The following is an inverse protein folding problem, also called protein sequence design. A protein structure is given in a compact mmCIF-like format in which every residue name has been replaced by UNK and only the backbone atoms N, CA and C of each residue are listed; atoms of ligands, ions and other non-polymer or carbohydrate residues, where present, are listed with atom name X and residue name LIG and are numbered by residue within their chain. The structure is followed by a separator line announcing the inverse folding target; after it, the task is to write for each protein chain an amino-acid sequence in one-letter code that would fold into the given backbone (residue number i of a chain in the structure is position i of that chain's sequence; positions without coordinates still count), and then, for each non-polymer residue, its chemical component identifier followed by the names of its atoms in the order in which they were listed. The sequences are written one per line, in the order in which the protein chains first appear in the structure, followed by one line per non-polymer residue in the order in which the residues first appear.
data_IF_232863645748
#
_entry.id   IF_232863645748
#
_cell.length_a   1.000
_cell.length_b   1.000
_cell.length_c   1.000
_cell.angle_alpha   90.00
_cell.angle_beta   90.00
_cell.angle_gamma   90.00
#
_symmetry.space_group_name_H-M   'P 1'
#
loop_
_entity.id
_entity.type
_entity.pdbx_description
1 polymer ?
#
# COMPACT_ATOMS: atom_id res chain seq x y z
N UNK A 1 31.47 24.51 -28.20
CA UNK A 1 30.39 23.93 -27.03
C UNK A 1 29.67 23.14 -26.03
N UNK A 2 30.91 22.39 -25.81
CA UNK A 2 30.87 21.08 -24.89
C UNK A 2 30.84 21.62 -23.69
N UNK A 3 31.67 22.65 -23.04
CA UNK A 3 31.87 22.90 -21.89
C UNK A 3 30.30 22.86 -21.62
N UNK A 4 29.61 23.32 -22.02
CA UNK A 4 28.05 23.33 -21.22
C UNK A 4 27.67 22.40 -20.36
N UNK A 5 27.80 21.40 -21.32
CA UNK A 5 27.05 19.86 -20.91
C UNK A 5 27.36 19.60 -19.09
N UNK A 6 28.24 19.32 -18.85
CA UNK A 6 29.52 18.87 -18.05
C UNK A 6 29.20 19.64 -16.67
N UNK A 7 28.74 21.08 -16.80
CA UNK A 7 28.22 21.83 -15.63
C UNK A 7 26.90 21.78 -15.07
N UNK A 8 26.09 21.26 -16.11
CA UNK A 8 24.52 21.06 -15.91
C UNK A 8 24.37 19.72 -15.30
N UNK A 9 25.26 18.85 -15.72
CA UNK A 9 24.56 17.36 -14.98
C UNK A 9 25.11 17.28 -13.49
N UNK A 10 26.68 18.22 -13.29
CA UNK A 10 27.53 18.14 -11.73
C UNK A 10 26.35 19.15 -10.78
N UNK A 11 25.56 19.93 -11.44
CA UNK A 11 24.82 20.71 -10.87
C UNK A 11 23.61 20.56 -10.61
N UNK A 12 22.97 19.28 -11.19
CA UNK A 12 21.78 18.62 -10.87
C UNK A 12 21.96 17.61 -9.97
N UNK A 13 23.28 16.46 -10.05
CA UNK A 13 23.66 15.05 -9.05
C UNK A 13 23.72 16.22 -7.55
N UNK A 14 24.26 16.86 -7.33
CA UNK A 14 24.04 18.10 -6.14
C UNK A 14 23.01 18.12 -5.99
N UNK A 15 21.99 19.23 -6.67
CA UNK A 15 20.74 19.38 -6.03
C UNK A 15 19.53 18.14 -5.60
N UNK A 16 19.56 16.48 -6.49
CA UNK A 16 19.13 15.52 -6.03
C UNK A 16 19.94 14.91 -4.90
N UNK A 17 21.42 14.95 -4.26
CA UNK A 17 21.73 14.76 -3.47
C UNK A 17 21.16 15.42 -2.56
N UNK A 18 20.98 16.33 -2.02
CA UNK A 18 20.22 17.54 -0.79
C UNK A 18 19.36 16.79 -0.66
N UNK A 19 18.13 16.54 -1.40
CA UNK A 19 16.82 15.99 -1.94
C UNK A 19 16.45 14.65 -0.85
N UNK A 20 17.30 14.04 -1.15
CA UNK A 20 17.08 12.54 -0.44
C UNK A 20 17.71 12.54 1.25
N UNK A 21 19.17 13.53 1.22
CA UNK A 21 19.39 13.41 2.72
C UNK A 21 18.10 14.10 4.15
N UNK A 22 17.21 14.37 3.31
CA UNK A 22 16.33 14.32 4.37
C UNK A 22 15.15 13.37 4.32
N UNK A 23 14.90 12.18 3.94
CA UNK A 23 13.62 11.11 4.26
C UNK A 23 14.01 10.24 5.04
N UNK A 24 15.10 10.30 5.53
CA UNK A 24 15.64 8.79 6.30
C UNK A 24 14.99 8.72 7.91
N UNK A 25 14.23 10.26 8.31
CA UNK A 25 14.04 10.21 9.85
C UNK A 25 12.45 10.44 10.30
N UNK A 26 11.87 9.63 9.48
CA UNK A 26 10.38 9.72 9.73
C UNK A 26 9.87 8.40 10.91
N UNK A 27 9.98 8.96 12.00
CA UNK A 27 8.73 7.71 12.76
C UNK A 27 7.39 8.14 12.94
N UNK A 28 6.72 7.20 12.37
CA UNK A 28 5.35 7.56 12.20
C UNK A 28 4.73 6.35 13.22
N UNK A 29 4.92 7.39 14.63
CA UNK A 29 4.04 6.80 15.93
C UNK A 29 2.30 7.04 15.38
N UNK A 30 2.03 5.63 15.84
CA UNK A 30 0.48 5.35 15.53
C UNK A 30 -0.02 6.17 16.64
N UNK A 31 -0.89 7.08 16.00
CA UNK A 31 -1.99 8.02 16.96
C UNK A 31 -3.12 7.81 15.86
N UNK A 32 -4.27 7.48 16.72
CA UNK A 32 -5.50 7.43 16.52
C UNK A 32 -6.27 8.77 15.94
N UNK A 33 -7.29 9.49 15.28
CA UNK A 33 -8.70 9.15 14.98
C UNK A 33 -9.17 10.33 14.06
N UNK A 34 -10.46 10.11 13.25
CA UNK A 34 -10.56 10.42 12.20
C UNK A 34 -11.87 11.47 11.65
N UNK A 35 -11.59 12.67 10.77
CA UNK A 35 -12.70 13.60 10.86
C UNK A 35 -13.46 13.61 9.57
N UNK A 36 -12.76 12.80 8.82
CA UNK A 36 -12.52 13.12 7.23
C UNK A 36 -13.20 12.48 6.05
N UNK A 37 -14.47 11.86 5.95
CA UNK A 37 -14.63 11.19 4.82
C UNK A 37 -15.78 11.19 3.40
N UNK A 38 -15.94 13.43 3.68
CA UNK A 38 -17.07 13.92 2.62
C UNK A 38 -16.28 14.84 2.03
N UNK A 39 -15.53 15.11 1.01
CA UNK A 39 -15.54 15.99 -0.21
C UNK A 39 -15.94 17.46 0.39
N UNK A 40 -17.25 17.56 0.90
CA UNK A 40 -17.94 18.72 0.71
C UNK A 40 -17.66 19.55 2.24
N UNK A 41 -17.76 19.05 3.35
CA UNK A 41 -16.99 19.51 4.71
C UNK A 41 -15.39 20.23 4.36
N UNK A 42 -14.66 19.26 3.64
CA UNK A 42 -13.27 19.89 4.17
C UNK A 42 -13.04 21.73 3.05
N UNK A 43 -14.00 21.47 2.35
CA UNK A 43 -13.56 23.20 1.83
C UNK A 43 -14.00 24.16 3.05
N UNK A 44 -15.05 23.82 3.85
CA UNK A 44 -15.52 25.09 4.94
C UNK A 44 -14.86 24.59 6.06
N UNK A 45 -13.90 23.63 6.10
CA UNK A 45 -12.96 23.44 7.49
C UNK A 45 -11.35 24.04 7.13
N UNK A 46 -11.37 23.81 5.59
CA UNK A 46 -10.09 25.17 5.36
C UNK A 46 -10.56 26.50 5.24
N UNK A 47 -11.58 26.81 4.77
CA UNK A 47 -11.79 28.18 4.61
C UNK A 47 -11.95 28.70 6.17
N UNK A 48 -12.15 28.05 7.35
CA UNK A 48 -12.08 28.67 8.45
C UNK A 48 -11.03 28.90 9.06
N UNK A 49 -10.14 27.72 8.93
CA UNK A 49 -8.73 27.75 9.32
C UNK A 49 -7.89 28.86 9.00
N UNK A 50 -7.57 29.57 10.15
CA UNK A 50 -7.00 31.16 9.39
C UNK A 50 -5.60 30.44 9.67
N UNK A 51 -4.37 29.27 10.02
CA UNK A 51 -3.31 28.70 9.77
C UNK A 51 -3.00 28.52 7.90
N UNK A 52 -4.29 27.61 8.04
CA UNK A 52 -4.65 27.30 6.25
C UNK A 52 -4.48 28.62 5.18
N UNK A 53 -5.24 29.59 5.62
CA UNK A 53 -4.94 30.81 4.99
C UNK A 53 -3.97 31.70 4.96
N UNK A 54 -3.15 31.19 5.61
CA UNK A 54 -1.76 32.63 5.84
C UNK A 54 -0.79 32.18 4.50
N UNK A 55 -0.95 30.74 4.76
CA UNK A 55 -0.14 30.11 3.44
C UNK A 55 -0.27 30.70 1.63
N UNK A 56 0.74 31.03 1.32
CA UNK A 56 0.75 31.78 0.21
C UNK A 56 -0.18 30.74 -1.30
N UNK A 57 -1.15 31.43 -1.97
CA UNK A 57 -1.58 30.50 -2.99
C UNK A 57 -0.91 29.64 -3.89
N UNK A 58 -1.12 28.58 -4.48
CA UNK A 58 -0.05 27.62 -5.62
C UNK A 58 0.35 26.42 -4.72
N UNK A 59 1.32 25.63 -4.86
CA UNK A 59 2.09 24.61 -4.02
C UNK A 59 2.32 25.35 -2.84
N UNK A 60 2.52 25.94 -1.85
CA UNK A 60 3.02 26.34 -0.26
C UNK A 60 0.75 25.94 0.13
N UNK A 61 0.38 26.75 -0.25
CA UNK A 61 -0.91 25.75 0.53
C UNK A 61 -1.70 24.89 -0.19
N UNK A 62 -1.55 24.10 -0.95
CA UNK A 62 -1.58 22.77 -1.80
C UNK A 62 -0.73 21.93 -0.76
N UNK A 63 0.61 22.13 -0.37
CA UNK A 63 1.14 21.36 0.23
C UNK A 63 0.70 21.14 1.42
N UNK A 64 0.43 22.39 2.16
CA UNK A 64 -0.52 22.32 3.52
C UNK A 64 -1.65 21.85 3.54
N UNK A 65 -2.61 21.75 2.78
CA UNK A 65 -3.62 20.70 2.22
C UNK A 65 -3.03 19.73 2.32
N UNK A 66 -2.19 18.90 1.74
CA UNK A 66 -1.72 18.05 1.19
C UNK A 66 -1.43 17.45 2.92
N UNK A 67 -0.53 17.69 3.49
CA UNK A 67 0.02 18.21 5.28
C UNK A 67 -1.41 17.82 6.26
N UNK A 68 -1.93 18.81 6.04
CA UNK A 68 -3.51 18.57 6.55
C UNK A 68 -4.48 17.55 6.76
N UNK A 69 -4.33 17.09 5.36
CA UNK A 69 -5.09 15.51 4.98
C UNK A 69 -4.62 14.80 5.19
N UNK A 70 -4.75 13.41 6.11
CA UNK A 70 -4.08 12.47 6.68
C UNK A 70 -4.44 11.60 5.14
N UNK A 71 -5.29 11.85 4.30
CA UNK A 71 -5.44 11.23 3.00
C UNK A 71 -4.65 12.17 1.89
N UNK A 72 -4.31 13.24 2.22
CA UNK A 72 -3.43 14.18 1.58
C UNK A 72 -2.26 13.41 0.77
N UNK A 73 -1.87 13.29 1.46
CA UNK A 73 -0.64 12.23 0.37
C UNK A 73 -0.29 11.55 -1.02
N UNK A 74 -0.99 12.14 -1.68
CA UNK A 74 -1.04 11.94 -2.88
C UNK A 74 0.09 12.66 -3.57
N UNK A 75 0.78 11.52 -4.72
CA UNK A 75 1.99 12.36 -5.32
C UNK A 75 2.04 11.71 -7.02
N UNK A 76 2.60 12.51 -7.65
CA UNK A 76 2.49 12.03 -8.78
C UNK A 76 3.95 11.78 -9.38
N UNK A 77 3.66 9.95 -10.24
CA UNK A 77 4.93 9.16 -9.91
C UNK A 77 5.48 9.86 -11.03
N UNK A 78 5.25 10.40 -11.90
CA UNK A 78 6.03 10.39 -13.38
C UNK A 78 6.47 9.41 -13.69
N UNK A 79 5.63 8.40 -14.18
CA UNK A 79 5.99 7.31 -14.85
C UNK A 79 6.18 7.17 -16.52
N UNK A 80 5.50 8.11 -17.27
CA UNK A 80 6.27 7.93 -18.68
C UNK A 80 7.42 8.69 -18.56
N UNK A 81 7.82 9.70 -18.05
CA UNK A 81 9.17 10.64 -18.21
C UNK A 81 9.89 9.97 -17.32
N UNK A 82 9.75 9.23 -16.52
CA UNK A 82 10.39 8.40 -15.68
C UNK A 82 11.32 7.38 -16.75
N UNK A 83 10.51 6.97 -17.05
CA UNK A 83 10.66 5.63 -18.03
C UNK A 83 11.61 5.99 -19.54
N UNK A 84 11.25 7.26 -20.18
CA UNK A 84 12.06 7.92 -20.81
C UNK A 84 13.55 8.47 -20.50
N UNK A 85 13.53 8.45 -19.23
CA UNK A 85 14.78 8.94 -18.66
C UNK A 85 15.74 8.43 -18.71
N UNK A 86 15.00 6.69 -18.41
CA UNK A 86 15.79 5.56 -18.16
C UNK A 86 16.28 4.84 -19.54
N UNK A 87 15.20 4.85 -20.32
CA UNK A 87 15.40 4.67 -21.87
C UNK A 87 16.61 5.36 -22.57
N UNK A 88 16.89 6.99 -21.59
CA UNK A 88 18.03 7.71 -22.30
C UNK A 88 19.62 7.31 -21.99
N UNK A 89 19.45 6.70 -20.58
CA UNK A 89 20.22 6.27 -20.09
C UNK A 89 20.81 4.98 -20.60
N UNK A 90 20.36 4.03 -21.05
CA UNK A 90 20.37 2.65 -21.51
C UNK A 90 20.57 3.16 -22.72
N UNK A 91 20.70 4.15 -23.50
CA UNK A 91 21.25 4.53 -24.83
C UNK A 91 22.57 4.77 -24.73
N UNK A 92 22.87 5.96 -23.99
CA UNK A 92 24.13 6.45 -23.76
C UNK A 92 25.18 5.08 -23.24
N UNK A 93 24.79 4.06 -22.27
CA UNK A 93 25.65 3.04 -21.69
C UNK A 93 26.01 2.10 -23.15
N UNK A 94 24.96 1.92 -23.80
CA UNK A 94 25.17 0.86 -24.96
C UNK A 94 26.44 2.41 -26.19
N UNK A 95 26.24 3.39 -26.32
CA UNK A 95 27.39 3.92 -27.05
C UNK A 95 29.09 3.50 -26.83
N UNK A 96 29.06 3.97 -25.16
CA UNK A 96 30.28 4.33 -24.81
C UNK A 96 30.74 2.40 -24.61
N UNK A 97 29.45 1.07 -23.90
CA UNK A 97 30.56 -0.02 -24.35
C UNK A 97 29.99 -0.17 -25.81
N UNK A 98 29.83 0.17 -26.70
CA UNK A 98 30.49 0.28 -28.35
C UNK A 98 31.68 0.50 -28.40
N UNK A 99 32.05 2.19 -27.66
CA UNK A 99 33.11 2.60 -28.11
C UNK A 99 34.29 1.71 -27.69
N UNK A 100 34.31 1.44 -26.19
CA UNK A 100 34.75 -0.01 -24.88
C UNK A 100 35.70 -0.89 -25.95
N UNK A 101 34.63 -1.33 -27.31
CA UNK A 101 34.77 -2.57 -27.41
C UNK A 101 35.00 -2.35 -29.24
N UNK A 102 35.38 -1.43 -29.35
CA UNK A 102 36.41 -0.65 -30.49
C UNK A 102 37.67 -0.63 -30.26
N UNK A 103 38.10 -0.16 -28.76
CA UNK A 103 39.21 0.04 -28.06
C UNK A 103 39.80 -1.23 -28.06
N UNK A 104 39.14 -2.16 -27.45
CA UNK A 104 39.68 -3.21 -26.87
C UNK A 104 39.97 -4.17 -28.09
N UNK A 105 39.08 -4.11 -29.51
CA UNK A 105 39.93 -4.35 -31.03
C UNK A 105 40.94 -3.76 -31.39
N UNK A 106 41.50 -2.75 -31.44
CA UNK A 106 41.98 -1.99 -31.57
C UNK A 106 44.08 -2.07 -31.17
N UNK A 107 44.05 -2.71 -29.52
CA UNK A 107 44.65 -2.56 -28.98
C UNK A 107 46.03 -2.51 -28.89
N UNK A 108 46.72 -1.68 -28.70
CA UNK A 108 48.02 -0.46 -28.24
C UNK A 108 47.82 -0.08 -27.16
N UNK A 109 49.04 -0.17 -26.52
CA UNK A 109 49.18 0.47 -25.18
C UNK A 109 49.27 1.84 -24.63
N UNK A 110 48.63 2.70 -26.08
CA UNK A 110 48.59 4.64 -25.87
C UNK A 110 46.70 4.40 -25.84
N UNK A 111 46.31 3.67 -25.83
CA UNK A 111 44.73 3.62 -25.36
C UNK A 111 44.58 3.29 -23.98
N UNK A 112 45.36 3.35 -22.98
CA UNK A 112 45.09 2.98 -21.68
C UNK A 112 44.24 4.05 -20.97
N UNK A 113 44.76 5.19 -21.25
CA UNK A 113 43.81 6.16 -20.47
C UNK A 113 42.16 6.66 -21.32
N UNK A 114 41.83 6.62 -22.63
CA UNK A 114 41.10 6.99 -23.30
C UNK A 114 39.96 5.61 -22.63
N UNK A 115 40.54 4.26 -22.77
CA UNK A 115 39.64 3.38 -21.85
C UNK A 115 39.18 3.63 -20.69
N UNK A 116 40.35 3.65 -19.33
CA UNK A 116 40.12 4.27 -18.40
C UNK A 116 39.19 5.35 -17.54
N UNK A 117 39.45 5.80 -18.57
CA UNK A 117 37.77 7.25 -18.71
C UNK A 117 36.74 6.76 -19.23
N UNK A 118 36.36 6.28 -20.37
CA UNK A 118 34.96 5.31 -20.76
C UNK A 118 34.90 4.43 -19.65
N UNK A 119 35.60 3.99 -18.78
CA UNK A 119 34.84 3.11 -17.84
C UNK A 119 34.10 3.49 -16.42
N UNK A 120 34.90 5.13 -16.04
CA UNK A 120 35.06 5.60 -15.00
C UNK A 120 34.02 6.45 -15.61
N UNK A 121 33.46 6.75 -16.85
CA UNK A 121 31.96 7.13 -17.18
C UNK A 121 30.64 6.07 -17.07
N UNK A 122 31.01 5.11 -17.32
CA UNK A 122 30.28 3.83 -17.39
C UNK A 122 30.19 3.43 -16.31
N UNK A 123 30.79 3.31 -14.85
CA UNK A 123 30.27 3.28 -13.94
C UNK A 123 29.63 4.58 -13.50
N UNK A 124 29.65 5.60 -13.62
CA UNK A 124 29.05 6.64 -13.41
C UNK A 124 27.50 6.42 -14.12
N UNK A 125 27.27 6.03 -15.01
CA UNK A 125 26.05 5.94 -15.61
C UNK A 125 25.19 4.48 -15.12
N UNK A 126 25.91 3.50 -14.82
CA UNK A 126 25.40 2.53 -14.53
C UNK A 126 24.68 2.95 -13.04
N UNK A 127 25.35 3.15 -12.28
CA UNK A 127 24.80 3.85 -10.57
C UNK A 127 24.10 4.31 -11.25
N UNK A 128 23.75 5.91 -12.17
CA UNK A 128 22.65 6.35 -11.88
C UNK A 128 21.70 5.44 -12.54
N UNK A 129 21.69 4.70 -13.49
CA UNK A 129 20.67 3.89 -13.90
C UNK A 129 19.74 2.85 -12.70
N UNK A 130 21.00 2.36 -12.35
CA UNK A 130 20.49 1.22 -11.20
C UNK A 130 19.75 2.08 -10.25
N UNK A 131 20.16 3.26 -9.53
CA UNK A 131 19.73 3.89 -8.46
C UNK A 131 18.46 4.57 -8.80
N UNK A 132 18.34 4.54 -10.18
CA UNK A 132 17.11 5.49 -10.95
C UNK A 132 15.85 4.43 -11.33
N UNK A 133 16.40 2.83 -11.44
CA UNK A 133 15.77 1.62 -11.38
C UNK A 133 14.86 1.04 -9.96
N UNK A 134 16.02 1.41 -9.26
CA UNK A 134 15.42 1.10 -8.14
C UNK A 134 14.47 1.90 -7.38
N UNK A 135 14.28 3.46 -7.75
CA UNK A 135 13.68 4.27 -7.04
C UNK A 135 12.26 4.23 -7.95
N UNK A 136 12.05 3.58 -9.48
CA UNK A 136 10.74 3.31 -10.30
C UNK A 136 10.32 1.90 -9.28
N UNK A 137 10.84 0.77 -9.20
CA UNK A 137 10.89 -0.03 -8.83
C UNK A 137 9.25 0.32 -7.57
N UNK A 138 10.58 0.80 -6.85
CA UNK A 138 9.95 1.30 -4.78
C UNK A 138 8.49 1.91 -5.44
N UNK A 139 8.55 3.33 -6.44
CA UNK A 139 7.72 4.00 -6.55
C UNK A 139 6.46 2.93 -7.24
N UNK A 140 6.82 1.90 -7.73
CA UNK A 140 5.36 1.02 -8.61
C UNK A 140 4.80 0.23 -7.51
N UNK A 141 5.59 0.05 -6.51
CA UNK A 141 5.05 -0.76 -5.31
C UNK A 141 4.12 0.30 -4.46
N UNK A 142 4.07 1.60 -5.03
CA UNK A 142 3.05 2.18 -4.29
C UNK A 142 1.60 2.05 -4.84
N UNK A 143 0.73 2.15 -3.71
CA UNK A 143 -1.14 2.26 -4.09
C UNK A 143 -1.51 3.24 -5.32
N UNK A 144 -2.06 2.53 -6.11
CA UNK A 144 -2.47 3.91 -7.46
C UNK A 144 -3.35 4.42 -6.67
N UNK A 145 -3.79 5.85 -6.86
CA UNK A 145 -5.38 6.41 -6.20
C UNK A 145 -6.13 5.96 -7.40
N UNK A 146 -7.29 5.94 -6.55
CA UNK A 146 -8.70 5.61 -7.88
C UNK A 146 -9.42 6.80 -8.10
N UNK A 147 -9.73 6.87 -9.40
CA UNK A 147 -10.34 7.97 -10.27
C UNK A 147 -11.00 8.49 -9.39
N UNK A 148 -11.93 8.32 -8.18
CA UNK A 148 -13.00 8.90 -7.37
C UNK A 148 -12.01 9.63 -6.02
N UNK A 149 -10.93 9.40 -5.65
CA UNK A 149 -10.38 9.82 -5.17
C UNK A 149 -9.20 11.08 -5.35
N UNK A 150 -9.00 10.55 -6.40
CA UNK A 150 -8.26 11.62 -7.10
C UNK A 150 -9.51 12.53 -7.73
N UNK A 151 -10.56 12.57 -8.31
CA UNK A 151 -10.96 13.59 -8.44
C UNK A 151 -11.96 14.39 -7.68
N UNK A 152 -11.97 13.63 -6.43
CA UNK A 152 -12.59 14.39 -5.23
C UNK A 152 -11.53 15.31 -4.41
N UNK A 153 -10.09 14.92 -4.32
CA UNK A 153 -8.92 15.34 -3.67
C UNK A 153 -8.41 16.93 -4.54
N UNK A 154 -8.08 16.64 -5.95
CA UNK A 154 -8.45 17.50 -6.89
C UNK A 154 -9.51 18.70 -7.22
N UNK A 155 -10.80 18.12 -7.10
CA UNK A 155 -11.82 18.97 -7.25
C UNK A 155 -11.56 19.97 -5.75
N UNK A 156 -11.85 19.22 -4.85
CA UNK A 156 -12.14 20.47 -3.61
C UNK A 156 -10.36 21.35 -3.71
N UNK A 157 -9.29 20.84 -4.28
CA UNK A 157 -8.60 21.87 -4.62
C UNK A 157 -8.55 22.83 -5.06
N UNK A 158 -9.31 22.80 -6.23
CA UNK A 158 -9.77 23.37 -7.88
C UNK A 158 -10.80 24.45 -7.10
N UNK A 159 -12.03 24.04 -6.48
CA UNK A 159 -13.32 24.79 -5.65
C UNK A 159 -12.69 25.84 -4.80
N UNK A 160 -11.51 25.56 -3.96
CA UNK A 160 -11.31 26.35 -2.81
C UNK A 160 -9.99 27.56 -4.00
N UNK A 161 -9.47 27.19 -4.78
CA UNK A 161 -8.92 28.40 -5.64
C UNK A 161 -7.32 27.88 -5.14
N UNK A 162 -7.18 26.93 -4.44
CA UNK A 162 -5.75 26.89 -4.00
C UNK A 162 -4.49 26.63 -5.11
N UNK A 163 -5.09 26.39 -6.20
CA UNK A 163 -3.55 26.45 -7.28
C UNK A 163 -3.82 27.57 -8.04
N UNK A 164 -3.25 27.94 -8.79
CA UNK A 164 -3.13 28.96 -9.58
C UNK A 164 -2.09 29.17 -10.78
N UNK A 165 -2.17 29.26 -11.93
CA UNK A 165 -1.39 29.55 -13.10
C UNK A 165 -1.14 27.93 -13.04
N UNK A 166 0.29 27.72 -13.85
CA UNK A 166 1.09 26.39 -14.05
C UNK A 166 0.57 25.10 -12.97
N UNK A 167 0.35 25.74 -11.73
CA UNK A 167 -0.08 24.56 -10.89
C UNK A 167 -1.27 24.08 -11.06
N UNK A 168 -2.40 24.45 -12.23
CA UNK A 168 -3.55 23.91 -12.21
C UNK A 168 -3.27 23.23 -13.32
N UNK A 169 -1.78 22.99 -14.28
CA UNK A 169 -1.56 21.93 -15.22
C UNK A 169 -0.63 20.73 -15.03
N UNK A 170 -0.27 21.20 -13.38
CA UNK A 170 -0.05 20.21 -12.67
C UNK A 170 -1.28 18.96 -12.14
N UNK A 171 -2.36 19.30 -12.06
CA UNK A 171 -3.38 18.54 -11.82
C UNK A 171 -4.04 18.03 -12.80
N UNK A 172 -4.25 18.45 -14.72
CA UNK A 172 -4.56 17.85 -15.71
C UNK A 172 -3.54 16.83 -16.02
N UNK A 173 -2.91 16.22 -15.21
CA UNK A 173 -1.83 14.85 -15.48
C UNK A 173 -3.64 13.71 -15.46
N UNK A 174 -3.12 12.62 -16.55
CA UNK A 174 -3.67 11.52 -16.17
C UNK A 174 -3.60 10.79 -14.43
N UNK A 175 -5.46 10.53 -14.00
CA UNK A 175 -5.35 10.12 -12.77
C UNK A 175 -4.74 8.64 -12.62
N UNK A 176 -3.88 8.12 -13.80
CA UNK A 176 -3.06 7.29 -13.25
C UNK A 176 -1.54 7.44 -13.02
N UNK A 177 -1.58 8.20 -13.31
CA UNK A 177 0.07 8.82 -12.90
C UNK A 177 0.06 8.99 -11.10
N UNK A 178 -1.15 9.12 -10.80
CA UNK A 178 -1.11 9.48 -9.30
C UNK A 178 -1.11 8.18 -8.25
N UNK A 179 0.25 8.48 -7.53
CA UNK A 179 0.22 6.59 -5.93
C UNK A 179 0.12 8.10 -4.96
N UNK A 180 0.01 6.87 -4.17
CA UNK A 180 0.13 7.21 -2.44
C UNK A 180 0.68 6.57 -1.83
N UNK A 181 1.60 7.53 -0.94
CA UNK A 181 2.25 7.12 -0.16
C UNK A 181 1.60 6.76 1.38
N UNK A 182 0.28 6.13 1.22
CA UNK A 182 -0.57 5.87 2.68
C UNK A 182 -0.62 4.45 2.74
N UNK A 183 -0.21 3.87 4.07
CA UNK A 183 -0.14 2.15 4.30
C UNK A 183 -1.43 1.98 3.59
N UNK A 184 -1.77 0.81 3.03
CA UNK A 184 -3.02 -0.10 2.82
C UNK A 184 -3.82 -0.12 4.27
N UNK A 185 -4.75 0.63 4.14
CA UNK A 185 -5.69 0.03 4.95
C UNK A 185 -6.74 -1.47 4.51
N UNK A 186 -6.57 -1.94 5.34
CA UNK A 186 -7.35 -3.30 5.76
C UNK A 186 -8.65 -2.89 5.61
N UNK A 187 -8.98 -2.31 5.90
CA UNK A 187 -10.05 -1.71 6.26
C UNK A 187 -11.07 -1.41 4.59
N UNK A 188 -10.31 -0.85 3.66
CA UNK A 188 -10.60 -0.29 2.47
C UNK A 188 -11.73 -1.16 1.67
N UNK A 189 -11.48 -2.67 1.87
CA UNK A 189 -12.34 -3.12 0.94
C UNK A 189 -13.50 -3.74 1.66
N UNK A 190 -12.98 -4.07 3.01
CA UNK A 190 -14.55 -3.64 4.07
C UNK A 190 -15.43 -2.66 4.07
N UNK A 191 -14.74 -1.63 3.74
CA UNK A 191 -15.59 -0.42 4.31
C UNK A 191 -16.61 -0.16 3.17
N UNK A 192 -15.74 -0.48 1.95
CA UNK A 192 -16.40 -0.37 0.13
C UNK A 192 -17.68 -1.73 -0.12
N UNK A 193 -17.06 -2.83 1.11
CA UNK A 193 -18.19 -3.65 0.94
C UNK A 193 -19.58 -3.31 2.07
N UNK A 194 -19.03 -3.13 3.28
CA UNK A 194 -19.77 -2.27 4.41
C UNK A 194 -21.19 -1.22 3.39
N UNK A 195 -20.27 0.21 2.53
CA UNK A 195 -21.33 0.94 2.01
C UNK A 195 -21.72 0.05 0.46
N UNK A 196 -21.37 -0.68 -0.10
CA UNK A 196 -22.18 -1.44 -0.96
C UNK A 196 -23.05 -2.20 -0.70
N UNK A 197 -22.79 -2.95 0.71
CA UNK A 197 -24.48 -3.78 1.07
C UNK A 197 -25.33 -3.25 2.14
N UNK A 198 -25.06 -1.71 2.03
CA UNK A 198 -25.79 -0.46 3.13
C UNK A 198 -26.89 -1.37 4.19
N UNK A 199 -25.94 -2.07 4.53
CA UNK A 199 -26.42 -2.13 6.30
C UNK A 199 -27.31 -1.33 6.77
N UNK A 200 -28.10 -0.63 6.47
CA UNK A 200 -28.56 0.52 7.50
C UNK A 200 -28.92 0.53 8.60
N UNK A 201 -29.29 -1.06 9.17
CA UNK A 201 -30.09 -0.85 10.84
C UNK A 201 -28.63 -1.65 11.39
N UNK A 202 -27.42 -1.86 10.56
CA UNK A 202 -26.36 -1.97 11.50
C UNK A 202 -25.17 0.00 11.55
N UNK A 203 -25.51 0.46 10.82
CA UNK A 203 -24.50 1.89 10.66
C UNK A 203 -25.52 2.47 11.88
N UNK A 204 -27.28 2.42 11.97
CA UNK A 204 -27.88 2.85 13.46
C UNK A 204 -27.63 2.21 14.62
N UNK A 205 -26.64 1.10 14.78
CA UNK A 205 -26.04 0.68 16.18
C UNK A 205 -24.44 1.47 16.38
N UNK A 206 -23.92 1.65 15.49
CA UNK A 206 -22.81 2.14 15.70
C UNK A 206 -22.90 3.82 16.55
N UNK A 207 -21.97 3.83 17.73
CA UNK A 207 -21.58 5.18 18.57
C UNK A 207 -21.53 6.28 17.57
N UNK A 208 -22.33 7.13 17.72
CA UNK A 208 -22.18 8.34 16.67
C UNK A 208 -21.45 9.04 17.61
N UNK A 209 -20.49 9.45 17.21
CA UNK A 209 -19.59 10.30 17.78
C UNK A 209 -20.66 12.10 17.32
N UNK A 210 -20.45 13.11 17.92
CA UNK A 210 -20.64 14.41 17.73
C UNK A 210 -19.85 14.85 17.14
N UNK A 211 -20.59 15.68 16.20
CA UNK A 211 -19.26 16.51 15.35
C UNK A 211 -18.65 17.61 16.55
N UNK A 212 -17.64 18.03 15.64
CA UNK A 212 -17.17 19.43 16.55
C UNK A 212 -18.10 20.88 15.89
N UNK A 213 -18.40 21.33 16.71
CA UNK A 213 -18.96 22.89 16.71
C UNK A 213 -18.64 23.36 15.23
N UNK A 214 -19.27 23.65 14.47
CA UNK A 214 -19.04 24.50 13.35
C UNK A 214 -18.82 23.30 12.05
N UNK A 215 -18.89 22.01 12.14
CA UNK A 215 -18.70 21.31 10.66
C UNK A 215 -20.06 20.99 10.54
N UNK A 216 -20.24 20.48 8.73
CA UNK A 216 -21.33 20.78 8.14
C UNK A 216 -22.29 19.67 8.10
N UNK A 217 -22.10 18.65 9.23
CA UNK A 217 -22.52 17.13 9.13
C UNK A 217 -22.97 16.95 10.57
N UNK A 218 -24.04 16.29 10.66
CA UNK A 218 -25.24 16.22 11.95
C UNK A 218 -24.58 14.65 12.41
N UNK A 219 -23.62 13.70 12.29
CA UNK A 219 -22.89 12.96 12.88
C UNK A 219 -21.48 12.50 12.03
N UNK A 220 -20.51 11.98 12.76
CA UNK A 220 -19.40 11.63 12.28
C UNK A 220 -19.64 9.90 12.79
N UNK A 221 -19.04 8.68 12.13
CA UNK A 221 -18.74 7.80 12.44
C UNK A 221 -17.42 7.96 12.92
N UNK A 222 -16.83 7.05 13.92
CA UNK A 222 -15.02 7.18 14.62
C UNK A 222 -14.86 5.92 13.48
N UNK A 223 -13.43 6.07 13.04
CA UNK A 223 -13.09 4.48 12.11
C UNK A 223 -12.41 4.16 13.14
N UNK A 224 -11.82 4.70 14.26
CA UNK A 224 -11.55 3.67 15.62
C UNK A 224 -12.46 2.54 15.99
N UNK A 225 -13.60 2.49 15.36
CA UNK A 225 -15.21 1.75 16.09
C UNK A 225 -15.38 0.55 14.76
N UNK A 226 -14.75 1.11 12.87
CA UNK A 226 -15.06 0.27 12.29
C UNK A 226 -13.50 -0.67 12.30
N UNK A 227 -12.36 -0.07 12.77
CA UNK A 227 -11.20 -0.71 12.83
C UNK A 227 -11.67 -2.16 13.95
N UNK A 228 -12.23 -1.64 15.33
CA UNK A 228 -12.50 -2.53 16.42
C UNK A 228 -13.37 -3.21 16.02
N UNK A 229 -14.22 -2.98 15.11
CA UNK A 229 -15.57 -3.83 14.63
C UNK A 229 -14.92 -4.91 13.71
N UNK A 230 -14.16 -4.80 12.80
CA UNK A 230 -13.31 -5.32 11.95
C UNK A 230 -12.87 -6.43 12.20
N UNK A 231 -11.96 -6.19 13.25
CA UNK A 231 -10.72 -6.65 13.86
C UNK A 231 -11.83 -8.46 14.83
N UNK A 232 -12.73 -7.40 15.71
CA UNK A 232 -13.75 -8.18 16.72
C UNK A 232 -14.41 -9.11 15.14
N UNK A 233 -15.11 -8.58 14.36
CA UNK A 233 -15.82 -9.83 13.22
C UNK A 233 -14.85 -11.27 12.77
N UNK A 234 -13.44 -10.34 12.82
CA UNK A 234 -12.24 -11.31 12.20
C UNK A 234 -12.24 -12.53 12.87
N UNK A 235 -11.87 -12.01 14.08
CA UNK A 235 -11.33 -12.47 15.22
C UNK A 235 -13.24 -13.85 15.47
N UNK A 236 -14.17 -13.05 15.70
CA UNK A 236 -15.62 -14.35 15.47
C UNK A 236 -15.64 -15.22 15.04
N UNK A 237 -15.00 -14.84 12.85
CA UNK A 237 -14.86 -15.58 12.55
C UNK A 237 -14.26 -16.78 12.31
N UNK A 238 -13.01 -16.63 12.58
CA UNK A 238 -11.48 -17.20 13.20
C UNK A 238 -11.92 -18.46 14.45
N UNK A 239 -13.01 -17.60 15.23
CA UNK A 239 -13.45 -18.50 16.32
C UNK A 239 -14.37 -19.63 16.27
N UNK A 240 -15.43 -18.89 15.18
CA UNK A 240 -16.15 -19.80 14.60
C UNK A 240 -15.60 -20.86 13.58
N UNK A 241 -14.62 -20.80 12.78
CA UNK A 241 -14.01 -21.68 11.73
C UNK A 241 -13.55 -22.38 12.56
N UNK A 242 -12.83 -22.37 13.89
CA UNK A 242 -12.08 -23.05 14.56
C UNK A 242 -13.17 -24.23 15.39
N UNK A 243 -14.22 -23.43 16.12
CA UNK A 243 -15.08 -24.76 16.75
C UNK A 243 -16.55 -25.00 16.35
N UNK A 244 -16.93 -24.45 15.89
CA UNK A 244 -17.79 -25.62 14.42
C UNK A 244 -17.40 -26.49 13.73
N UNK A 245 -16.27 -26.99 13.23
CA UNK A 245 -15.85 -28.57 13.07
C UNK A 245 -15.54 -29.29 14.15
N UNK A 246 -15.58 -28.58 15.82
CA UNK A 246 -15.03 -29.78 16.56
C UNK A 246 -16.72 -30.11 17.12
N UNK A 247 -17.51 -28.65 17.03
CA UNK A 247 -18.94 -28.91 17.50
C UNK A 247 -19.68 -30.40 16.93
N UNK A 248 -18.92 -29.88 15.50
CA UNK A 248 -20.11 -30.89 14.34
C UNK A 248 -19.30 -32.42 14.84
N UNK A 249 -18.17 -32.40 15.13
CA UNK A 249 -17.60 -33.74 14.93
C UNK A 249 -18.03 -34.65 16.64
N UNK A 250 -18.12 -33.50 17.38
CA UNK A 250 -18.74 -33.74 18.44
C UNK A 250 -19.95 -34.30 18.88
N UNK A 251 -21.28 -33.82 18.04
CA UNK A 251 -22.30 -33.87 18.33
C UNK A 251 -22.46 -35.19 16.82
N UNK A 252 -22.30 -34.93 15.73
CA UNK A 252 -23.21 -36.20 14.78
C UNK A 252 -22.62 -37.57 15.06
N UNK A 253 -21.59 -37.66 15.65
CA UNK A 253 -20.85 -38.64 15.87
C UNK A 253 -20.55 -39.52 14.21
N UNK A 254 -19.95 -38.96 13.14
CA UNK A 254 -19.45 -39.52 11.93
C UNK A 254 -18.86 -40.62 11.38
N UNK A 255 -19.46 -41.39 10.31
CA UNK A 255 -18.11 -42.39 10.03
C UNK A 255 -17.02 -41.66 9.83
N UNK A 256 -15.76 -42.23 9.85
CA UNK A 256 -14.69 -41.55 9.77
C UNK A 256 -14.13 -40.77 8.26
N UNK A 257 -14.95 -41.41 6.91
CA UNK A 257 -14.93 -40.71 6.03
C UNK A 257 -15.60 -39.16 5.79
N UNK A 258 -16.48 -39.14 6.72
CA UNK A 258 -17.58 -37.78 6.64
C UNK A 258 -16.19 -36.56 7.59
N UNK A 259 -15.96 -37.41 8.85
CA UNK A 259 -14.94 -36.55 9.73
C UNK A 259 -13.61 -36.29 9.30
N UNK A 260 -13.11 -36.40 8.27
CA UNK A 260 -12.10 -36.59 6.94
C UNK A 260 -12.61 -35.42 6.12
N UNK A 261 -13.70 -35.23 5.83
CA UNK A 261 -14.19 -34.57 4.96
C UNK A 261 -14.67 -33.34 5.60
N UNK A 262 -14.94 -33.17 7.04
CA UNK A 262 -15.04 -32.12 8.01
C UNK A 262 -13.95 -31.14 8.03
N UNK A 263 -12.84 -31.99 8.57
CA UNK A 263 -12.04 -31.54 8.91
C UNK A 263 -11.18 -30.73 6.92
N UNK A 264 -11.19 -31.39 6.28
CA UNK A 264 -10.81 -30.97 4.76
C UNK A 264 -11.43 -29.51 4.30
N UNK A 265 -12.63 -29.65 4.63
CA UNK A 265 -13.65 -28.51 3.76
C UNK A 265 -13.63 -27.67 5.01
N UNK A 266 -13.19 -27.60 6.39
CA UNK A 266 -13.05 -26.12 7.17
C UNK A 266 -11.55 -25.85 7.41
N UNK A 267 -10.85 -26.59 6.97
CA UNK A 267 -8.77 -25.81 6.85
C UNK A 267 -8.92 -25.47 5.35
N UNK A 268 -9.86 -25.45 4.30
CA UNK A 268 -9.84 -24.95 3.36
C UNK A 268 -10.14 -23.72 3.37
N UNK A 269 -11.53 -23.83 4.14
CA UNK A 269 -12.22 -22.67 4.33
C UNK A 269 -11.17 -21.55 5.44
N UNK A 270 -10.45 -22.07 5.81
CA UNK A 270 -9.86 -21.16 6.98
C UNK A 270 -8.53 -20.59 6.00
N UNK A 271 -7.61 -21.65 5.76
CA UNK A 271 -6.77 -21.25 4.61
C UNK A 271 -7.04 -20.02 3.53
N UNK A 272 -8.60 -20.13 2.83
CA UNK A 272 -9.11 -19.55 2.39
C UNK A 272 -9.46 -17.63 2.80
N UNK A 273 -9.57 -17.70 3.77
CA UNK A 273 -9.95 -16.81 5.30
C UNK A 273 -8.81 -15.94 5.39
N UNK A 274 -7.56 -16.52 5.69
CA UNK A 274 -5.85 -16.07 5.65
C UNK A 274 -5.72 -15.76 4.88
N UNK A 275 -5.61 -16.56 3.39
CA UNK A 275 -5.28 -15.88 1.81
C UNK A 275 -6.10 -14.36 1.63
N UNK A 276 -7.00 -14.27 1.97
CA UNK A 276 -7.93 -13.08 1.73
C UNK A 276 -7.53 -11.67 2.98
N UNK A 277 -6.62 -11.77 3.89
CA UNK A 277 -6.07 -11.15 4.52
C UNK A 277 -4.62 -10.37 3.94
N UNK A 278 -4.49 -9.43 3.30
CA UNK A 278 -3.53 -8.53 2.74
C UNK A 278 -2.13 -8.38 3.53
N UNK A 279 -2.03 -8.93 5.08
CA UNK A 279 -0.58 -8.66 5.57
C UNK A 279 -0.21 -10.04 6.25
N UNK A 280 -1.06 -11.26 5.63
CA UNK A 280 -0.57 -12.55 6.33
C UNK A 280 0.57 -12.89 5.09
N UNK A 281 1.72 -13.03 5.30
CA UNK A 281 2.85 -13.87 4.50
C UNK A 281 2.48 -14.91 4.82
N UNK A 282 2.93 -15.78 3.11
CA UNK A 282 2.42 -16.93 2.48
C UNK A 282 3.03 -17.87 4.04
N UNK A 283 4.29 -17.78 4.05
CA UNK A 283 4.98 -18.84 5.33
C UNK A 283 4.28 -19.14 6.41
N UNK A 284 3.05 -17.53 7.12
CA UNK A 284 2.58 -17.89 8.27
C UNK A 284 1.16 -18.44 8.16
N UNK A 285 0.73 -18.20 6.89
CA UNK A 285 -0.49 -18.99 6.07
C UNK A 285 -0.23 -20.55 6.33
N UNK A 286 1.15 -21.41 6.06
CA UNK A 286 1.13 -22.38 5.66
C UNK A 286 1.70 -23.01 7.31
N UNK A 287 2.14 -22.27 8.23
CA UNK A 287 2.00 -22.46 9.61
C UNK A 287 0.90 -23.17 10.53
N UNK A 288 0.12 -21.53 9.78
CA UNK A 288 -1.32 -21.53 10.70
C UNK A 288 -2.43 -22.38 10.16
N UNK A 289 -2.28 -22.98 8.94
CA UNK A 289 -2.60 -24.43 8.42
C UNK A 289 -2.20 -25.85 8.74
N UNK A 290 -0.73 -25.74 9.37
CA UNK A 290 -0.14 -26.73 9.99
C UNK A 290 -0.66 -26.99 11.19
N UNK A 291 -0.69 -25.29 11.86
CA UNK A 291 -1.14 -25.98 13.24
C UNK A 291 -2.44 -26.14 13.34
N UNK A 292 -3.39 -25.78 12.60
CA UNK A 292 -5.07 -26.14 12.55
C UNK A 292 -4.73 -27.28 12.33
N UNK A 293 -4.85 -28.22 11.43
CA UNK A 293 -4.72 -29.34 10.82
C UNK A 293 -4.40 -30.32 11.54
N UNK A 294 -3.06 -30.08 12.75
CA UNK A 294 -2.89 -31.03 13.15
C UNK A 294 -3.52 -30.90 14.92
N UNK A 295 -4.29 -29.99 15.48
CA UNK A 295 -5.39 -29.81 16.45
C UNK A 295 -6.42 -30.61 16.10
N UNK A 296 -6.91 -30.96 14.99
CA UNK A 296 -7.92 -30.95 14.12
C UNK A 296 -7.82 -32.99 14.17
N UNK A 297 -7.07 -33.37 13.89
CA UNK A 297 -6.46 -34.74 13.80
C UNK A 297 -6.31 -34.74 15.08
N UNK A 298 -5.52 -34.34 16.22
CA UNK A 298 -5.53 -34.89 17.55
C UNK A 298 -6.73 -35.17 18.16
N UNK A 299 -8.11 -34.19 17.85
CA UNK A 299 -9.34 -34.10 18.32
C UNK A 299 -10.05 -35.47 17.41
N UNK A 300 -9.65 -35.86 16.46
CA UNK A 300 -10.03 -36.99 15.61
C UNK A 300 -9.71 -38.34 16.29
N UNK A 301 -8.33 -38.29 16.57
CA UNK A 301 -8.01 -39.13 16.93
C UNK A 301 -8.38 -39.94 18.56
N UNK A 302 -8.53 -38.96 19.65
CA UNK A 302 -9.28 -38.94 20.50
C UNK A 302 -10.84 -39.27 20.55
N UNK A 303 -11.54 -38.62 19.56
CA UNK A 303 -12.73 -39.66 19.68
C UNK A 303 -12.89 -40.51 18.99
N UNK A 304 -12.00 -41.20 18.50
CA UNK A 304 -12.27 -42.70 17.76
C UNK A 304 -11.15 -43.63 19.16
N UNK A 305 -10.64 -43.16 19.89
CA UNK A 305 -10.06 -43.90 20.95
C UNK A 305 -11.15 -44.21 22.22
N UNK A 306 -12.05 -42.96 22.27
CA UNK A 306 -13.00 -43.48 23.29
C UNK A 306 -14.05 -44.58 22.66
N UNK A 307 -14.16 -44.89 21.28
CA UNK A 307 -15.14 -45.72 20.81
C UNK A 307 -14.95 -47.31 20.79
N UNK A 308 -13.91 -47.51 21.00
CA UNK A 308 -13.06 -48.84 21.10
C UNK A 308 -13.87 -49.68 22.29
N UNK A 309 -15.51 -50.35 22.03
CA UNK A 309 -16.19 -51.38 22.65
C UNK A 309 -15.40 -52.28 22.54
N UNK A 310 -14.73 -52.70 23.94
CA UNK A 310 -14.03 -54.21 23.93
C UNK A 310 -14.93 -55.15 23.72
N UNK A 311 -15.10 -55.99 22.94
CA UNK A 311 -15.67 -56.64 22.27
C UNK A 311 -15.62 -58.26 23.63
N UNK A 312 -16.10 -57.95 24.95
CA UNK A 312 -16.14 -58.66 25.75
C UNK A 312 -16.56 -60.21 24.89
N UNK A 313 -15.81 -60.85 24.22
CA UNK A 313 -15.73 -62.57 24.24
C UNK A 313 -16.69 -62.99 25.79
N UNK A 314 -17.26 -63.78 25.35
CA UNK A 314 -17.99 -64.51 26.43
C UNK A 314 -18.24 -65.69 25.71
N UNK A 315 -16.84 -66.35 26.39
CA UNK A 315 -17.29 -67.78 25.97
C UNK A 315 -18.03 -68.41 27.47
#
# INVERSE_FOLDING_TARGET
MEQSATGYWAALAERLRSLLRGSENANLDNQASPEWAHPQAFGSILEKDEDFLEYPKGFPRFARMQDYFRNGSIHRRYGPLRQRLLQHIEVEIAKREARLLELDKEGEQEETCEKERLIEELIQLDDLYARMLYNDYKTRKLRRIDHHEYLNFFGTAKDLGILEGDAKDYLHAPSKDFVTTRPERLYDSLERLAFRVQISWLLKLLPKTEAPEGSPYESHFDPGWFIALGVVAIGLLCLLLFLLPVAILYFVQPSAGWSAGVVATFGLAFTVVLALMPRVQIENIFISLAAYVAIMVAFLVNFQGGQCKCQVSSD
#
